data_IF_796342196860
#
_entry.id   IF_796342196860
#
_cell.length_a   1.000
_cell.length_b   1.000
_cell.length_c   1.000
_cell.angle_alpha   90.00
_cell.angle_beta   90.00
_cell.angle_gamma   90.00
#
_symmetry.space_group_name_H-M   'P 1'
#
loop_
_entity.id
_entity.type
_entity.pdbx_description
1 polymer ?
#
# COMPACT_ATOMS: atom_id res chain seq x y z
N UNK A 1 -4.04 -32.90 -7.23
CA UNK A 1 -4.93 -33.77 -6.26
C UNK A 1 -4.45 -33.41 -4.73
N UNK A 2 -5.28 -33.76 -3.64
CA UNK A 2 -4.69 -33.42 -2.15
C UNK A 2 -5.89 -34.38 -1.99
N UNK A 3 -5.26 -35.51 -1.08
CA UNK A 3 -5.98 -36.42 -0.35
C UNK A 3 -5.18 -36.09 1.44
N UNK A 4 -5.93 -36.48 2.41
CA UNK A 4 -5.18 -35.79 3.64
C UNK A 4 -6.68 -37.00 4.49
N UNK A 5 -5.89 -37.99 4.89
CA UNK A 5 -7.15 -38.70 5.90
C UNK A 5 -6.21 -39.09 7.60
N UNK A 6 -6.76 -38.54 8.97
CA UNK A 6 -6.84 -38.83 9.89
C UNK A 6 -5.24 -37.84 10.37
N UNK A 7 -5.28 -36.90 9.57
CA UNK A 7 -4.30 -35.97 10.00
C UNK A 7 -4.62 -34.58 11.20
N UNK A 8 -4.33 -34.38 12.26
CA UNK A 8 -4.69 -33.87 13.50
C UNK A 8 -5.85 -33.68 13.22
N UNK A 9 -6.80 -32.61 12.87
CA UNK A 9 -8.06 -32.53 13.24
C UNK A 9 -9.08 -32.71 12.02
N UNK A 10 -8.34 -33.61 10.82
CA UNK A 10 -8.60 -33.85 9.74
C UNK A 10 -9.10 -35.08 10.01
N UNK A 11 -10.14 -35.82 9.25
CA UNK A 11 -11.31 -37.13 9.09
C UNK A 11 -10.66 -37.48 7.85
N UNK A 12 -11.06 -37.15 6.92
CA UNK A 12 -10.45 -37.30 5.20
C UNK A 12 -10.93 -35.83 4.65
N UNK A 13 -10.43 -35.77 3.73
CA UNK A 13 -10.25 -34.32 2.54
C UNK A 13 -9.67 -34.40 1.38
N UNK A 14 -10.55 -34.00 0.37
CA UNK A 14 -9.90 -34.78 -0.69
C UNK A 14 -10.08 -33.24 -1.22
N UNK A 15 -9.05 -32.38 -1.84
CA UNK A 15 -9.40 -31.39 -2.88
C UNK A 15 -8.65 -31.24 -4.42
N UNK A 16 -9.23 -30.98 -5.10
CA UNK A 16 -8.45 -30.89 -6.80
C UNK A 16 -8.34 -29.15 -6.58
N UNK A 17 -7.67 -28.78 -6.32
CA UNK A 17 -7.12 -27.13 -6.55
C UNK A 17 -7.48 -26.67 -7.69
N UNK A 18 -7.71 -25.77 -8.54
CA UNK A 18 -8.56 -25.18 -9.59
C UNK A 18 -6.81 -25.42 -10.54
N UNK A 19 -6.86 -25.32 -11.70
CA UNK A 19 -5.71 -25.32 -12.56
C UNK A 19 -5.18 -24.16 -12.82
N UNK A 20 -5.73 -22.68 -12.15
CA UNK A 20 -5.52 -21.65 -12.17
C UNK A 20 -6.23 -20.82 -11.26
N UNK A 21 -5.93 -19.84 -10.85
CA UNK A 21 -6.20 -19.03 -10.09
C UNK A 21 -6.16 -19.56 -8.26
N UNK A 22 -7.34 -18.72 -7.18
CA UNK A 22 -7.36 -18.96 -5.87
C UNK A 22 -8.26 -20.11 -5.39
N UNK A 23 -7.77 -21.05 -4.79
CA UNK A 23 -8.63 -22.08 -4.42
C UNK A 23 -9.31 -21.96 -2.89
N UNK A 24 -9.87 -21.38 -2.55
CA UNK A 24 -10.19 -20.73 -1.28
C UNK A 24 -10.96 -22.53 -0.10
N UNK A 25 -10.45 -22.13 1.07
CA UNK A 25 -10.98 -23.43 2.00
C UNK A 25 -11.59 -22.58 3.51
N UNK A 26 -12.72 -22.83 2.94
CA UNK A 26 -13.57 -21.78 3.84
C UNK A 26 -13.74 -23.06 5.31
N UNK A 27 -14.52 -21.98 5.98
CA UNK A 27 -15.54 -22.96 6.99
C UNK A 27 -15.28 -22.28 8.25
N UNK A 28 -16.04 -22.86 9.58
CA UNK A 28 -16.09 -22.24 11.15
C UNK A 28 -14.85 -22.60 11.26
N UNK A 29 -14.29 -22.01 12.81
CA UNK A 29 -13.23 -22.12 13.61
C UNK A 29 -13.03 -23.58 13.90
N UNK A 30 -11.79 -23.86 14.16
CA UNK A 30 -11.37 -25.64 14.51
C UNK A 30 -12.00 -26.81 14.11
N UNK A 31 -12.65 -26.34 12.44
CA UNK A 31 -12.97 -27.17 11.39
C UNK A 31 -11.78 -28.07 10.44
N UNK A 32 -10.46 -28.13 11.30
CA UNK A 32 -9.40 -28.41 10.57
C UNK A 32 -8.63 -28.09 9.62
N UNK A 33 -8.87 -26.61 9.19
CA UNK A 33 -8.57 -25.41 7.77
C UNK A 33 -6.80 -25.81 8.11
N UNK A 34 -6.87 -25.43 9.10
CA UNK A 34 -5.06 -25.17 9.92
C UNK A 34 -4.57 -26.84 9.88
N UNK A 35 -5.08 -27.77 10.12
CA UNK A 35 -4.59 -28.97 9.81
C UNK A 35 -4.05 -29.67 8.34
N UNK A 36 -5.13 -28.79 7.51
CA UNK A 36 -5.06 -29.44 5.84
C UNK A 36 -3.68 -28.77 5.97
N UNK A 37 -3.27 -27.71 5.89
CA UNK A 37 -1.97 -26.35 5.57
C UNK A 37 -0.93 -27.50 6.65
N UNK A 38 -1.44 -27.94 7.82
CA UNK A 38 -0.28 -28.69 8.61
C UNK A 38 0.16 -29.84 7.71
N UNK A 39 -0.63 -30.11 7.01
CA UNK A 39 -0.88 -31.53 6.16
C UNK A 39 0.21 -31.58 5.11
N UNK A 40 0.08 -30.43 4.12
CA UNK A 40 1.13 -29.74 2.90
C UNK A 40 2.17 -30.04 3.48
N UNK A 41 2.29 -28.97 4.23
CA UNK A 41 3.80 -28.59 4.80
C UNK A 41 4.77 -29.94 5.47
N UNK A 42 3.88 -30.61 5.89
CA UNK A 42 4.53 -31.97 6.48
C UNK A 42 4.87 -33.08 4.82
N UNK A 43 3.73 -33.08 3.82
CA UNK A 43 3.99 -33.66 2.91
C UNK A 43 5.32 -33.49 2.16
N UNK A 44 5.04 -32.02 2.09
CA UNK A 44 6.45 -31.12 1.30
C UNK A 44 7.51 -31.27 1.80
N UNK A 45 7.56 -30.99 3.07
CA UNK A 45 8.62 -30.02 3.67
C UNK A 45 9.48 -31.31 4.43
N UNK A 46 9.13 -32.63 4.07
CA UNK A 46 9.67 -33.71 4.96
C UNK A 46 9.32 -33.67 7.23
N UNK A 47 10.49 -34.55 7.36
CA UNK A 47 10.25 -34.64 8.77
C UNK A 47 10.47 -33.59 9.80
N UNK A 48 11.18 -32.44 9.21
CA UNK A 48 11.11 -30.88 10.14
C UNK A 48 9.71 -30.59 10.10
N UNK A 49 8.76 -30.70 9.31
CA UNK A 49 7.54 -30.10 9.65
C UNK A 49 6.82 -31.47 9.96
N UNK A 50 6.88 -32.28 10.58
CA UNK A 50 6.33 -33.39 11.11
C UNK A 50 5.66 -33.01 12.13
N UNK A 51 4.28 -32.86 12.07
CA UNK A 51 3.51 -31.84 14.14
C UNK A 51 4.08 -33.04 14.74
N UNK A 52 3.84 -32.37 15.81
CA UNK A 52 4.53 -33.23 17.28
C UNK A 52 3.55 -34.15 17.32
N UNK A 53 2.04 -34.34 17.24
CA UNK A 53 0.80 -35.27 16.99
C UNK A 53 0.11 -35.16 16.09
N UNK A 54 0.82 -35.74 14.54
CA UNK A 54 0.15 -36.40 13.61
C UNK A 54 -1.27 -36.85 13.47
N UNK A 55 -1.19 -37.87 14.52
CA UNK A 55 -2.82 -38.38 14.61
C UNK A 55 -3.51 -37.99 15.07
N UNK A 56 -5.08 -38.25 14.07
CA UNK A 56 -6.02 -37.68 14.95
C UNK A 56 -6.37 -39.02 16.02
N UNK A 57 -6.48 -37.52 17.05
CA UNK A 57 -6.72 -38.14 18.43
C UNK A 57 -7.94 -39.19 18.39
N UNK A 58 -7.91 -40.30 19.03
CA UNK A 58 -9.25 -41.61 18.76
C UNK A 58 -9.43 -42.17 17.60
N UNK A 59 -8.39 -41.94 16.86
CA UNK A 59 -8.09 -42.99 15.39
C UNK A 59 -6.67 -44.04 15.34
N UNK A 60 -7.75 -45.30 15.45
CA UNK A 60 -7.61 -46.29 15.13
C UNK A 60 -6.41 -46.61 13.97
N UNK A 61 -6.59 -45.65 13.01
CA UNK A 61 -6.05 -45.87 11.38
C UNK A 61 -4.83 -44.68 11.35
N UNK A 62 -3.58 -44.78 10.86
CA UNK A 62 -2.59 -44.25 11.00
C UNK A 62 -2.70 -43.27 10.21
N UNK A 63 -1.69 -41.97 9.68
CA UNK A 63 -1.87 -40.96 8.98
C UNK A 63 -2.09 -41.16 7.46
N UNK A 64 -2.91 -40.62 6.55
CA UNK A 64 -2.18 -40.49 5.53
C UNK A 64 -2.01 -39.66 4.72
N UNK A 65 -1.82 -39.53 3.81
CA UNK A 65 -1.36 -38.05 3.10
C UNK A 65 -1.09 -38.79 1.44
N UNK A 66 -1.64 -38.44 0.67
CA UNK A 66 -1.28 -38.07 -1.25
C UNK A 66 -1.27 -36.90 -1.59
N UNK A 67 -0.30 -36.56 -2.28
CA UNK A 67 -0.41 -35.15 -3.09
C UNK A 67 0.05 -35.89 -4.48
N UNK A 68 -0.31 -35.06 -5.61
CA UNK A 68 -0.35 -35.08 -7.05
C UNK A 68 0.11 -33.88 -7.46
N UNK A 69 1.39 -33.02 -7.45
CA UNK A 69 1.91 -31.88 -8.17
C UNK A 69 1.80 -31.87 -9.28
N UNK A 70 1.70 -30.61 -10.04
CA UNK A 70 1.52 -30.20 -11.52
C UNK A 70 2.41 -30.43 -12.37
N UNK A 71 3.20 -30.81 -12.07
CA UNK A 71 4.80 -31.56 -12.71
C UNK A 71 4.50 -32.99 -12.78
N UNK A 72 3.63 -33.66 -12.43
CA UNK A 72 3.41 -34.99 -11.56
C UNK A 72 4.52 -35.53 -10.93
N UNK A 73 4.76 -35.02 -9.80
CA UNK A 73 5.74 -35.81 -8.89
C UNK A 73 4.41 -36.04 -8.03
N UNK A 74 4.60 -37.16 -7.30
CA UNK A 74 4.06 -37.89 -6.21
C UNK A 74 4.81 -38.11 -5.36
N UNK A 75 3.87 -37.32 -4.10
CA UNK A 75 4.25 -37.54 -2.82
C UNK A 75 3.25 -38.13 -1.88
N UNK A 76 3.81 -39.69 -1.39
CA UNK A 76 2.55 -40.26 -0.11
C UNK A 76 3.49 -40.69 1.09
N UNK A 77 2.82 -40.42 2.37
CA UNK A 77 3.12 -40.81 3.18
C UNK A 77 1.84 -41.69 4.10
N UNK A 78 2.46 -42.89 4.34
CA UNK A 78 1.26 -44.13 4.59
C UNK A 78 2.43 -45.09 5.83
N UNK A 79 1.33 -45.54 6.46
CA UNK A 79 1.79 -46.80 7.27
C UNK A 79 1.90 -46.27 8.60
N UNK A 80 2.42 -47.05 9.40
CA UNK A 80 2.73 -46.94 11.06
C UNK A 80 3.31 -45.67 11.33
N UNK A 81 4.55 -45.20 10.76
CA UNK A 81 5.71 -43.99 10.83
C UNK A 81 5.14 -43.05 10.15
N UNK A 82 3.93 -43.14 9.51
CA UNK A 82 3.88 -42.07 8.47
C UNK A 82 5.02 -42.03 7.08
N UNK A 83 5.86 -43.19 6.48
CA UNK A 83 6.98 -43.02 6.31
C UNK A 83 6.78 -42.19 4.69
N UNK A 84 7.42 -41.19 4.11
CA UNK A 84 7.94 -40.64 3.07
C UNK A 84 8.04 -41.38 1.76
N UNK A 85 7.27 -41.51 1.20
CA UNK A 85 7.35 -41.77 -0.72
C UNK A 85 7.41 -40.80 -1.69
N UNK A 86 8.18 -40.69 -2.51
CA UNK A 86 7.82 -39.94 -3.96
C UNK A 86 8.21 -40.85 -5.04
N UNK A 87 7.37 -40.34 -5.87
CA UNK A 87 7.31 -41.22 -6.88
C UNK A 87 7.41 -39.59 -8.01
N UNK A 88 8.77 -40.24 -8.54
CA UNK A 88 8.61 -38.97 -10.44
C UNK A 88 7.90 -39.52 -11.31
N UNK A 89 7.64 -38.69 -11.79
CA UNK A 89 6.51 -38.97 -13.48
C UNK A 89 7.30 -40.07 -14.09
N UNK A 90 8.35 -40.52 -14.14
CA UNK A 90 8.77 -41.36 -14.59
C UNK A 90 8.66 -42.93 -13.79
N UNK A 91 8.04 -42.79 -12.66
CA UNK A 91 7.84 -44.12 -11.85
C UNK A 91 9.13 -44.02 -10.76
N UNK A 92 10.18 -43.55 -10.95
CA UNK A 92 11.48 -43.69 -9.53
C UNK A 92 10.48 -43.41 -8.65
N UNK A 93 11.68 -44.34 -7.35
CA UNK A 93 11.13 -43.56 -6.14
C UNK A 93 12.14 -43.34 -5.49
N UNK A 94 11.96 -41.87 -4.99
CA UNK A 94 12.97 -41.51 -4.06
C UNK A 94 12.36 -40.99 -2.56
N UNK A 95 13.25 -40.62 -1.69
CA UNK A 95 12.97 -39.95 -0.70
C UNK A 95 13.06 -38.38 -0.43
N UNK A 96 13.42 -37.81 0.33
CA UNK A 96 13.19 -36.45 0.84
C UNK A 96 14.50 -35.45 -0.05
N UNK A 97 15.52 -36.22 -0.56
CA UNK A 97 16.19 -35.45 -1.33
C UNK A 97 15.63 -35.32 -2.98
N UNK A 98 15.20 -36.34 -3.11
CA UNK A 98 14.12 -35.63 -4.94
C UNK A 98 13.20 -34.98 -4.41
N UNK A 99 12.63 -35.22 -3.19
CA UNK A 99 11.65 -34.21 -3.27
C UNK A 99 11.88 -32.50 -3.07
N UNK A 100 13.05 -32.34 -2.30
CA UNK A 100 14.10 -30.76 -2.45
C UNK A 100 14.33 -30.65 -3.70
N UNK A 101 14.74 -31.47 -4.79
CA UNK A 101 15.22 -30.88 -5.61
C UNK A 101 14.34 -30.28 -6.49
N UNK A 102 12.72 -30.67 -6.52
CA UNK A 102 11.74 -30.34 -6.93
C UNK A 102 11.41 -28.68 -6.61
N UNK A 103 11.06 -29.34 -5.08
CA UNK A 103 10.46 -27.99 -4.01
C UNK A 103 11.36 -26.64 -4.17
N UNK A 104 12.61 -26.88 -4.27
CA UNK A 104 13.87 -25.81 -4.57
C UNK A 104 13.55 -24.98 -6.11
N UNK A 105 13.09 -25.81 -6.93
CA UNK A 105 12.87 -25.18 -8.27
C UNK A 105 11.74 -24.51 -8.51
N UNK A 106 10.59 -25.33 -7.82
CA UNK A 106 9.32 -24.76 -7.67
C UNK A 106 8.34 -23.25 -6.85
N UNK A 107 9.51 -22.97 -5.72
CA UNK A 107 9.31 -21.76 -5.04
C UNK A 107 8.65 -22.48 -3.74
N UNK A 108 8.69 -20.78 -2.80
CA UNK A 108 8.32 -21.18 -1.42
C UNK A 108 9.45 -22.13 -0.57
N UNK A 109 9.77 -21.69 0.32
CA UNK A 109 10.01 -22.33 1.76
C UNK A 109 8.82 -22.00 2.23
N UNK A 110 7.76 -23.33 2.32
CA UNK A 110 6.12 -23.26 2.75
C UNK A 110 6.08 -22.96 4.29
N UNK A 111 7.49 -23.72 5.13
CA UNK A 111 7.71 -23.37 6.86
C UNK A 111 7.90 -21.83 6.27
N UNK A 112 9.13 -21.17 6.32
CA UNK A 112 9.43 -19.96 6.11
C UNK A 112 8.45 -19.26 6.07
N UNK A 113 7.66 -19.30 4.89
CA UNK A 113 6.42 -18.50 4.67
C UNK A 113 5.20 -18.70 5.45
N UNK A 114 4.82 -20.13 6.76
CA UNK A 114 3.66 -20.11 7.12
C UNK A 114 4.25 -19.34 8.76
N UNK A 115 5.24 -19.67 9.22
CA UNK A 115 5.69 -18.80 10.21
C UNK A 115 6.26 -17.21 10.29
N UNK A 116 5.78 -16.87 8.78
CA UNK A 116 6.27 -15.63 8.29
C UNK A 116 5.13 -14.69 8.96
N UNK A 117 5.13 -12.83 8.88
CA UNK A 117 3.93 -12.11 9.60
C UNK A 117 3.23 -12.10 7.95
N UNK A 118 1.75 -11.58 8.20
CA UNK A 118 1.00 -11.59 7.31
C UNK A 118 1.72 -10.66 5.88
N UNK A 119 2.76 -9.58 6.22
CA UNK A 119 2.72 -8.48 5.26
C UNK A 119 4.07 -9.79 4.40
N UNK A 120 4.53 -10.40 5.02
CA UNK A 120 5.55 -10.94 4.54
C UNK A 120 5.12 -12.29 3.33
N UNK A 121 3.98 -12.88 4.00
CA UNK A 121 3.11 -13.74 3.32
C UNK A 121 2.69 -13.10 2.13
N UNK A 122 2.02 -12.19 2.06
CA UNK A 122 1.50 -11.17 1.17
C UNK A 122 2.36 -10.69 0.53
N UNK A 123 3.71 -10.07 0.50
CA UNK A 123 5.17 -9.89 -0.29
C UNK A 123 5.25 -10.94 -1.11
N UNK A 124 5.66 -12.12 -0.77
CA UNK A 124 5.95 -13.52 -1.12
C UNK A 124 5.07 -14.38 -1.98
N UNK A 125 3.38 -14.16 -1.91
CA UNK A 125 2.94 -14.33 -2.67
C UNK A 125 2.74 -13.43 -4.02
N UNK A 126 2.81 -11.91 -4.21
CA UNK A 126 2.55 -10.73 -4.81
C UNK A 126 3.93 -11.34 -5.98
N UNK A 127 4.99 -11.72 -5.38
CA UNK A 127 6.54 -11.66 -5.80
C UNK A 127 5.91 -13.17 -7.38
N UNK A 128 5.18 -14.11 -6.46
CA UNK A 128 4.99 -15.70 -7.07
C UNK A 128 4.11 -15.31 -8.02
N UNK A 129 3.09 -14.71 -7.79
CA UNK A 129 2.43 -14.03 -8.67
C UNK A 129 2.83 -13.09 -10.05
N UNK A 130 3.97 -13.08 -9.67
CA UNK A 130 4.22 -11.70 -10.77
C UNK A 130 3.99 -10.54 -10.91
N UNK A 131 3.39 -9.59 -10.30
CA UNK A 131 2.81 -8.65 -10.15
C UNK A 131 3.31 -7.60 -9.05
N UNK A 132 4.24 -7.90 -8.05
CA UNK A 132 4.92 -7.47 -7.12
C UNK A 132 5.49 -5.75 -7.92
N UNK A 133 6.52 -5.76 -8.96
CA UNK A 133 6.60 -4.54 -9.71
C UNK A 133 5.26 -3.57 -10.12
N UNK A 134 4.51 -4.45 -10.86
CA UNK A 134 3.29 -3.71 -11.12
C UNK A 134 3.01 -2.52 -9.89
N UNK A 135 2.16 -3.91 -8.60
CA UNK A 135 2.12 -3.42 -7.24
C UNK A 135 2.52 -1.96 -6.57
N UNK A 136 3.95 -2.24 -6.66
CA UNK A 136 4.80 -1.28 -5.93
C UNK A 136 5.06 0.09 -6.62
N UNK A 137 4.48 0.09 -8.15
CA UNK A 137 4.41 0.78 -8.74
C UNK A 137 3.35 1.65 -8.70
N UNK A 138 2.03 1.15 -8.43
CA UNK A 138 1.41 1.82 -7.90
C UNK A 138 0.66 2.05 -6.64
N UNK A 139 1.27 1.52 -5.71
CA UNK A 139 1.62 2.21 -3.80
C UNK A 139 2.43 3.23 -4.28
N UNK A 140 3.73 3.40 -5.41
CA UNK A 140 4.19 4.64 -5.42
C UNK A 140 3.41 5.79 -5.95
N UNK A 141 2.99 5.39 -6.97
CA UNK A 141 2.19 6.89 -7.46
C UNK A 141 0.97 7.67 -6.39
N UNK A 142 0.57 6.57 -5.98
CA UNK A 142 -0.81 6.73 -4.16
C UNK A 142 0.20 7.41 -3.17
N UNK A 143 1.23 7.42 -3.05
CA UNK A 143 1.98 8.07 -1.88
C UNK A 143 2.50 9.20 -2.62
N UNK A 144 2.86 9.30 -3.66
CA UNK A 144 3.19 10.89 -4.38
C UNK A 144 2.02 11.59 -4.06
N UNK A 145 0.99 10.97 -4.96
CA UNK A 145 -0.52 11.99 -5.00
C UNK A 145 -1.23 12.20 -3.68
N UNK A 146 -0.88 11.40 -2.39
CA UNK A 146 -1.55 11.56 -0.99
C UNK A 146 -0.20 12.98 -1.02
N UNK A 147 0.97 12.53 -0.66
CA UNK A 147 2.10 13.88 -0.66
C UNK A 147 1.84 14.84 -1.02
N UNK A 148 1.46 14.76 -2.08
CA UNK A 148 1.74 16.21 -2.82
C UNK A 148 0.00 17.00 -2.28
N UNK A 149 -1.23 16.43 -2.15
CA UNK A 149 -1.80 17.00 -1.36
C UNK A 149 -2.09 16.98 -0.30
N UNK A 150 -0.95 16.75 0.52
CA UNK A 150 -1.50 17.19 1.91
C UNK A 150 -0.40 18.26 2.09
N UNK A 151 1.02 18.59 0.96
CA UNK A 151 1.71 19.78 0.78
C UNK A 151 0.87 20.72 0.13
N UNK A 152 0.15 20.16 -0.46
CA UNK A 152 -0.87 22.08 -0.95
C UNK A 152 -1.84 22.29 0.03
N UNK A 153 -2.36 21.41 0.88
CA UNK A 153 -3.15 22.03 2.05
C UNK A 153 -2.77 22.66 2.66
N UNK A 154 -1.20 21.95 3.68
CA UNK A 154 -0.71 22.94 4.30
C UNK A 154 -0.26 24.34 3.50
N UNK A 155 -0.08 24.19 2.35
CA UNK A 155 0.78 25.87 1.75
C UNK A 155 -0.74 26.30 1.91
N UNK A 156 -2.05 26.05 1.51
CA UNK A 156 -3.05 26.81 1.55
C UNK A 156 -3.43 27.41 2.86
N UNK A 157 -3.52 26.75 3.88
CA UNK A 157 -3.60 27.03 5.42
C UNK A 157 -2.57 28.27 5.79
N UNK A 158 -1.35 27.82 5.26
CA UNK A 158 0.19 28.61 5.75
C UNK A 158 -0.15 30.14 5.05
N UNK A 159 -0.45 30.40 4.06
CA UNK A 159 -0.96 31.29 3.10
C UNK A 159 -2.46 32.19 3.48
N UNK A 160 -3.25 31.41 3.92
CA UNK A 160 -4.19 31.83 4.51
C UNK A 160 -4.44 32.91 6.09
N UNK A 161 -3.44 31.64 6.77
CA UNK A 161 -3.15 32.51 7.71
C UNK A 161 -1.96 33.69 7.56
N UNK A 162 -1.33 33.71 7.09
CA UNK A 162 -0.04 34.63 6.47
C UNK A 162 -1.08 36.23 5.85
N UNK A 163 -2.07 35.67 5.24
CA UNK A 163 -3.17 37.16 4.60
C UNK A 163 -3.73 37.42 5.58
N UNK A 164 -4.36 36.78 6.79
CA UNK A 164 -5.15 37.44 7.90
C UNK A 164 -4.14 38.47 8.75
N UNK A 165 -2.75 37.86 8.55
CA UNK A 165 -1.91 38.58 10.02
C UNK A 165 -1.71 39.98 9.12
N UNK A 166 -1.35 40.21 7.96
CA UNK A 166 -1.19 41.46 6.87
C UNK A 166 -1.60 42.47 6.86
N UNK A 167 -0.99 44.08 7.88
CA UNK A 167 -1.23 44.67 8.33
C UNK A 167 -2.31 45.10 6.80
N UNK A 168 -3.32 45.27 7.13
CA UNK A 168 -4.62 46.02 6.28
C UNK A 168 -4.79 47.53 6.47
N UNK A 169 -4.56 48.42 5.47
CA UNK A 169 -5.01 49.79 5.69
C UNK A 169 -6.00 49.93 4.38
N UNK A 170 -7.57 50.11 5.44
CA UNK A 170 -8.69 50.33 4.30
C UNK A 170 -8.67 51.63 4.03
N UNK A 171 -8.00 52.67 4.67
CA UNK A 171 -7.81 54.14 4.10
C UNK A 171 -7.03 54.04 2.48
N UNK A 172 -6.30 53.32 2.26
CA UNK A 172 -5.26 53.40 1.68
C UNK A 172 -6.02 53.02 0.25
N UNK A 173 -5.57 53.77 -1.21
CA UNK A 173 -6.47 53.45 -2.07
C UNK A 173 -5.94 52.21 -2.86
N UNK A 174 -6.85 51.86 -3.93
CA UNK A 174 -6.85 50.57 -4.46
C UNK A 174 -5.65 50.40 -5.20
N UNK A 175 -5.84 51.74 -6.21
CA UNK A 175 -4.67 52.04 -7.29
C UNK A 175 -3.56 52.85 -6.50
N UNK A 176 -1.93 52.33 -6.60
CA UNK A 176 -1.00 53.36 -6.44
C UNK A 176 -1.61 54.62 -6.81
N UNK A 177 -1.64 55.48 -6.59
CA UNK A 177 -1.34 56.76 -6.86
C UNK A 177 -0.10 57.52 -6.83
N UNK A 178 0.40 58.05 -8.18
CA UNK A 178 2.01 58.74 -8.29
C UNK A 178 2.22 59.53 -7.39
N UNK A 179 2.91 59.76 -6.79
CA UNK A 179 3.30 61.08 -5.62
C UNK A 179 3.97 61.78 -6.82
N UNK A 180 4.55 61.86 -7.73
CA UNK A 180 4.61 62.64 -8.91
C UNK A 180 4.10 63.70 -9.55
N UNK A 181 2.68 62.55 -9.45
CA UNK A 181 1.15 63.38 -10.13
C UNK A 181 0.45 64.48 -9.39
N UNK A 182 0.34 63.74 -7.84
CA UNK A 182 -0.22 64.56 -6.72
C UNK A 182 0.91 65.78 -6.62
N UNK A 183 2.25 65.80 -6.41
CA UNK A 183 2.96 66.95 -6.94
C UNK A 183 2.70 68.41 -7.55
N UNK A 184 2.08 67.60 -9.10
CA UNK A 184 2.24 68.06 -9.85
C UNK A 184 0.89 68.96 -10.17
N UNK A 185 -0.11 68.38 -9.40
CA UNK A 185 -1.45 68.94 -8.97
C UNK A 185 -1.21 69.93 -7.86
N UNK A 186 -0.46 69.88 -6.68
CA UNK A 186 -0.48 70.76 -6.05
C UNK A 186 0.74 71.62 -6.55
N UNK A 187 1.21 71.63 -7.17
CA UNK A 187 1.75 72.76 -8.02
C UNK A 187 1.02 73.95 -8.79
N UNK A 188 0.10 73.13 -9.18
CA UNK A 188 -0.82 73.96 -10.14
C UNK A 188 -1.83 74.58 -9.01
N UNK A 189 -2.49 73.92 -8.19
CA UNK A 189 -2.96 74.97 -7.41
C UNK A 189 -2.45 75.86 -6.30
N UNK A 190 -1.17 75.95 -5.95
CA UNK A 190 -0.39 76.59 -5.69
C UNK A 190 -0.58 77.95 -6.72
N UNK A 191 0.25 77.90 -8.17
CA UNK A 191 -0.01 78.62 -9.18
C UNK A 191 -1.03 79.35 -9.41
N UNK A 192 -2.02 78.93 -9.66
CA UNK A 192 -3.40 79.50 -9.51
C UNK A 192 -4.28 80.08 -8.28
N UNK A 193 -3.83 80.11 -6.97
CA UNK A 193 -4.06 80.53 -6.43
C UNK A 193 -3.34 82.36 -6.16
N UNK A 194 -1.81 81.94 -6.23
CA UNK A 194 -1.08 82.74 -6.00
C UNK A 194 -1.47 84.24 -7.34
N UNK A 195 -1.91 83.81 -8.42
CA UNK A 195 -2.75 84.58 -9.71
C UNK A 195 -3.55 85.58 -8.94
N UNK A 196 -4.55 84.33 -8.53
CA UNK A 196 -5.93 84.80 -8.10
C UNK A 196 -5.54 85.91 -7.11
N UNK A 197 -4.75 86.17 -5.71
CA UNK A 197 -4.26 86.96 -5.09
C UNK A 197 -3.71 87.72 -5.67
N UNK A 198 -2.82 87.93 -6.50
CA UNK A 198 -2.70 88.94 -7.29
C UNK A 198 -3.49 89.86 -7.98
N UNK A 199 -4.18 89.26 -8.33
CA UNK A 199 -5.83 89.96 -9.19
C UNK A 199 -6.40 90.78 -8.34
N UNK A 200 -6.65 89.70 -7.11
CA UNK A 200 -7.85 90.75 -5.68
C UNK A 200 -6.56 91.97 -5.81
N UNK A 201 -5.16 91.52 -5.28
CA UNK A 201 -4.57 92.67 -5.02
C UNK A 201 -4.73 93.88 -5.69
N UNK A 202 -4.69 93.63 -7.56
CA UNK A 202 -4.59 94.43 -8.26
C UNK A 202 -5.79 95.18 -8.23
N UNK A 203 -7.15 94.40 -8.79
CA UNK A 203 -8.62 95.62 -8.12
C UNK A 203 -8.56 96.26 -6.56
N UNK A 204 -7.59 95.63 -5.93
CA UNK A 204 -7.84 96.98 -4.20
C UNK A 204 -6.86 98.15 -4.67
N UNK A 205 -5.99 97.84 -5.17
CA UNK A 205 -4.82 99.06 -5.29
C UNK A 205 -5.67 99.99 -6.56
N UNK A 206 -6.22 99.30 -7.43
CA UNK A 206 -7.33 100.07 -8.42
C UNK A 206 -8.74 100.87 -7.56
N UNK A 207 -9.00 100.19 -6.83
CA UNK A 207 -9.88 100.96 -6.42
C UNK A 207 -10.04 102.10 -5.05
N UNK A 208 -8.42 102.07 -4.22
CA UNK A 208 -7.78 103.29 -3.93
C UNK A 208 -7.68 104.41 -4.61
N UNK A 209 -7.06 104.43 -5.60
CA UNK A 209 -6.52 105.12 -6.51
C UNK A 209 -8.20 105.84 -6.78
N UNK A 210 -8.60 105.41 -7.46
CA UNK A 210 -10.05 106.26 -7.75
C UNK A 210 -11.43 106.95 -6.59
N UNK A 211 -10.70 106.40 -5.26
CA UNK A 211 -11.35 107.01 -4.01
C UNK A 211 -10.81 108.64 -3.81
#
# INVERSE_FOLDING_TARGET
NLEVENVKRVKAVKIEPTSTGLTIVGGKNNQGKTSVLDAIAWGLGGNKYRPSQPEREGSAVPPYLHIVLSNGLIVERKGKNSDLKVIDPNGQKGGQQLLDSFVEELAIDLPKFMNATNKEKANTLLRIIGVGDKLHELETKERELYNRRHAIGQIADQKAKFAKEQPYFPEAPKEPISASDLIRQQQEILARNGENQRKRQRVAQIQAEYE
#
